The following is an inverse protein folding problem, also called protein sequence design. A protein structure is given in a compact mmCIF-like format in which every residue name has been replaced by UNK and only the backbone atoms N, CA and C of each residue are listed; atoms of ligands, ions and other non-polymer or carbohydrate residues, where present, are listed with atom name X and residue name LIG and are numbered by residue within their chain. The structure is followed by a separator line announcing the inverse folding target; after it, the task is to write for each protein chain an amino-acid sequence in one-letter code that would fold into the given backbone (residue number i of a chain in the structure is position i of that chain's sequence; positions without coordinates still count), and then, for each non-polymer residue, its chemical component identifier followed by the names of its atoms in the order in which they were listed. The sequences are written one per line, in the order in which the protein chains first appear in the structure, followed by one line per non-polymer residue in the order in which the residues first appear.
data_IF_434224965851
#
_entry.id   IF_434224965851
#
_cell.length_a   1.000
_cell.length_b   1.000
_cell.length_c   1.000
_cell.angle_alpha   90.00
_cell.angle_beta   90.00
_cell.angle_gamma   90.00
#
_symmetry.space_group_name_H-M   'P 1'
#
loop_
_entity.id
_entity.type
_entity.pdbx_description
1 polymer ?
#
# COMPACT_ATOMS: atom_id res chain seq x y z
N UNK A 1 2.92 6.91 -5.10
CA UNK A 1 4.32 6.06 -4.98
C UNK A 1 4.92 5.91 -6.48
N UNK A 2 4.19 5.63 -7.60
CA UNK A 2 5.39 6.56 -8.82
C UNK A 2 6.26 7.37 -8.84
N UNK A 3 6.04 8.27 -8.28
CA UNK A 3 7.24 9.71 -8.62
C UNK A 3 8.38 9.56 -7.03
N UNK A 4 7.89 8.38 -6.35
CA UNK A 4 8.76 7.84 -5.16
C UNK A 4 9.50 6.71 -5.82
N UNK A 5 9.25 5.90 -6.72
CA UNK A 5 10.08 4.83 -7.53
C UNK A 5 10.96 5.79 -8.26
N UNK A 6 10.46 6.38 -9.27
CA UNK A 6 11.64 7.65 -10.39
C UNK A 6 12.33 7.74 -9.33
N UNK A 7 12.14 8.74 -8.02
CA UNK A 7 13.21 9.37 -7.64
C UNK A 7 14.18 8.34 -6.67
N UNK A 8 13.69 7.07 -6.55
CA UNK A 8 14.91 5.80 -6.24
C UNK A 8 15.15 5.18 -7.07
N UNK A 9 15.06 5.14 -8.36
CA UNK A 9 15.99 4.91 -9.71
C UNK A 9 16.34 5.74 -10.13
N UNK A 10 16.46 6.75 -10.38
CA UNK A 10 17.07 7.80 -10.71
C UNK A 10 18.81 8.11 -9.65
N UNK A 11 18.23 7.93 -8.22
CA UNK A 11 19.59 7.77 -7.52
C UNK A 11 20.15 6.96 -7.62
N UNK A 12 19.67 5.59 -7.45
CA UNK A 12 20.39 4.31 -7.53
C UNK A 12 21.16 4.52 -9.24
N UNK A 13 20.38 4.73 -10.32
CA UNK A 13 21.55 5.01 -11.47
C UNK A 13 22.78 6.21 -11.20
N UNK A 14 22.48 7.15 -10.58
CA UNK A 14 23.55 8.21 -10.60
C UNK A 14 24.38 8.24 -9.43
N UNK A 15 24.03 7.41 -8.43
CA UNK A 15 25.19 7.38 -7.31
C UNK A 15 26.11 6.43 -7.36
N UNK A 16 27.19 6.52 -7.36
CA UNK A 16 28.46 5.74 -7.36
C UNK A 16 28.88 5.46 -6.03
N UNK A 17 29.32 4.02 -5.51
CA UNK A 17 29.93 3.96 -4.32
C UNK A 17 30.44 2.77 -4.63
N UNK A 18 31.31 2.16 -3.91
CA UNK A 18 32.70 1.00 -4.12
C UNK A 18 32.90 1.07 -5.04
N UNK A 19 33.08 2.10 -6.16
CA UNK A 19 33.19 1.79 -7.87
C UNK A 19 32.04 1.67 -8.80
N UNK A 20 30.83 0.92 -7.44
CA UNK A 20 29.74 0.77 -8.73
C UNK A 20 28.41 1.71 -8.82
N UNK A 21 27.43 1.59 -9.86
CA UNK A 21 26.27 2.30 -9.59
C UNK A 21 25.45 1.52 -8.47
N UNK A 22 25.00 2.20 -7.23
CA UNK A 22 23.87 1.62 -6.22
C UNK A 22 23.27 0.78 -6.49
N UNK A 23 22.62 1.11 -7.66
CA UNK A 23 21.39 0.35 -7.95
C UNK A 23 21.80 -1.68 -8.30
N UNK A 24 23.02 -1.73 -8.79
CA UNK A 24 23.91 -3.12 -8.68
C UNK A 24 24.46 -3.52 -7.31
N UNK A 25 24.12 -2.59 -5.94
CA UNK A 25 24.82 -3.06 -4.77
C UNK A 25 23.66 -4.04 -4.03
N UNK A 26 24.02 -4.60 -3.17
CA UNK A 26 22.60 -5.62 -2.21
C UNK A 26 21.67 -5.88 -2.86
N UNK A 27 20.59 -5.29 -1.78
CA UNK A 27 19.26 -5.55 -2.51
C UNK A 27 18.32 -4.80 -3.06
N UNK A 28 19.14 -3.41 -3.42
CA UNK A 28 18.38 -2.04 -4.24
C UNK A 28 17.87 -2.79 -5.77
N UNK A 29 18.44 -3.79 -6.34
CA UNK A 29 17.42 -4.63 -7.36
C UNK A 29 16.05 -5.02 -6.52
N UNK A 30 16.36 -5.56 -5.66
CA UNK A 30 14.91 -6.07 -4.92
C UNK A 30 13.88 -4.99 -4.54
N UNK A 31 14.51 -4.48 -4.12
CA UNK A 31 13.73 -3.02 -3.42
C UNK A 31 13.02 -2.51 -4.92
N UNK A 32 13.28 -2.58 -5.93
CA UNK A 32 13.22 -1.25 -7.08
C UNK A 32 11.86 -2.49 -7.65
N UNK A 33 12.31 -3.93 -7.82
CA UNK A 33 10.96 -4.86 -8.48
C UNK A 33 10.20 -4.96 -7.20
N UNK A 34 10.44 -5.61 -6.26
CA UNK A 34 9.04 -5.16 -5.23
C UNK A 34 8.03 -3.91 -4.90
N UNK A 35 8.86 -2.67 -5.68
CA UNK A 35 8.10 -1.56 -5.17
C UNK A 35 7.64 -1.02 -6.60
N UNK A 36 8.15 -1.94 -7.62
CA UNK A 36 7.32 -2.33 -8.70
C UNK A 36 5.31 -3.09 -8.81
N UNK A 37 6.05 -4.15 -8.30
CA UNK A 37 4.55 -5.02 -7.52
C UNK A 37 4.15 -4.58 -6.98
N UNK A 38 4.28 -3.84 -6.00
CA UNK A 38 3.58 -2.91 -4.54
C UNK A 38 2.71 -1.88 -5.59
N UNK A 39 3.13 -1.46 -6.59
CA UNK A 39 2.17 -0.51 -6.99
C UNK A 39 1.49 -0.83 -7.85
N UNK A 40 1.62 -1.77 -8.94
CA UNK A 40 0.57 -2.74 -9.77
C UNK A 40 -0.44 -3.03 -8.46
N UNK A 41 -0.13 -4.05 -7.78
CA UNK A 41 -1.07 -4.61 -6.90
C UNK A 41 -2.01 -3.25 -6.32
N UNK A 42 -1.69 -2.58 -5.32
CA UNK A 42 -2.37 -1.11 -5.02
C UNK A 42 -3.37 -0.92 -6.09
N UNK A 43 -2.69 -0.54 -7.34
CA UNK A 43 -3.72 -0.21 -8.42
C UNK A 43 -4.70 -0.69 -8.82
N UNK A 44 -4.26 -2.25 -8.90
CA UNK A 44 -5.54 -3.08 -8.97
C UNK A 44 -6.57 -3.48 -7.87
N UNK A 45 -6.18 -3.11 -6.73
CA UNK A 45 -7.29 -3.25 -6.02
C UNK A 45 -7.63 -1.72 -5.93
N UNK A 46 -7.43 -0.59 -6.16
CA UNK A 46 -8.12 0.37 -6.17
C UNK A 46 -9.29 0.84 -7.23
N UNK A 47 -8.83 -0.12 -8.85
CA UNK A 47 -9.42 -0.36 -9.49
C UNK A 47 -10.76 -0.98 -9.22
N UNK A 48 -10.35 -2.20 -8.58
CA UNK A 48 -11.95 -3.47 -8.19
C UNK A 48 -12.42 -2.22 -7.02
N UNK A 49 -12.24 -1.38 -5.63
CA UNK A 49 -13.09 -1.01 -5.55
C UNK A 49 -13.59 0.17 -6.07
N UNK A 50 -13.16 0.80 -7.03
CA UNK A 50 -13.90 1.85 -7.64
C UNK A 50 -15.29 1.57 -8.85
N UNK A 51 -14.87 0.04 -9.51
CA UNK A 51 -15.49 -0.81 -10.02
C UNK A 51 -16.88 -1.06 -9.07
N UNK A 52 -16.54 -1.72 -8.04
CA UNK A 52 -17.44 -1.99 -7.29
C UNK A 52 -18.23 -0.85 -6.68
N UNK A 53 -17.64 0.29 -6.88
CA UNK A 53 -18.34 1.43 -6.22
C UNK A 53 -19.16 2.02 -7.03
N UNK A 54 -19.10 1.43 -8.08
CA UNK A 54 -19.76 2.22 -9.69
C UNK A 54 -21.04 1.07 -9.88
N UNK A 55 -21.03 0.01 -9.74
CA UNK A 55 -21.93 -1.31 -10.00
C UNK A 55 -22.71 -1.30 -9.07
N UNK A 56 -22.41 -1.61 -7.54
CA UNK A 56 -22.84 -1.46 -6.20
C UNK A 56 -22.87 -1.05 -5.55
N UNK A 57 -22.30 0.27 -5.63
CA UNK A 57 -23.03 1.70 -4.72
C UNK A 57 -22.01 1.36 -3.40
N UNK A 58 -21.55 2.31 -2.69
CA UNK A 58 -20.87 2.45 -1.68
C UNK A 58 -20.68 1.49 -0.59
N UNK A 59 -22.34 1.29 -0.26
CA UNK A 59 -22.95 0.67 1.12
C UNK A 59 -22.59 -0.69 0.69
N UNK A 60 -22.26 -1.32 -0.09
CA UNK A 60 -22.66 -2.68 -0.59
C UNK A 60 -20.42 -2.63 -0.64
N UNK A 61 -19.88 -1.80 -1.14
CA UNK A 61 -17.94 -1.82 -1.90
C UNK A 61 -17.63 -1.38 0.13
N UNK A 62 -18.29 -1.88 0.64
CA UNK A 62 -17.80 -0.96 1.69
C UNK A 62 -15.91 -1.97 2.04
N UNK A 63 -16.16 -3.34 1.91
CA UNK A 63 -15.03 -3.99 2.27
C UNK A 63 -13.61 -3.51 1.27
N UNK A 64 -14.23 -3.08 -0.28
CA UNK A 64 -12.74 -3.24 -1.00
C UNK A 64 -12.79 -1.62 -0.42
N UNK A 65 -13.00 -0.60 -0.11
CA UNK A 65 -13.22 0.46 0.06
C UNK A 65 -12.21 0.48 0.98
N UNK A 66 -12.86 -0.31 2.58
CA UNK A 66 -11.42 -0.57 3.79
C UNK A 66 -10.37 -1.16 3.17
N UNK A 67 -10.35 -2.20 1.91
CA UNK A 67 -9.48 -2.56 2.05
C UNK A 67 -8.26 -1.42 1.21
N UNK A 68 -8.52 -0.83 0.37
CA UNK A 68 -7.44 0.32 0.00
C UNK A 68 -7.00 1.49 0.98
N UNK A 69 -7.77 1.23 2.00
CA UNK A 69 -7.92 2.10 3.11
C UNK A 69 -6.44 1.86 3.82
N UNK A 70 -6.97 0.42 4.37
CA UNK A 70 -5.59 0.10 4.82
C UNK A 70 -3.96 -0.19 3.98
N UNK A 71 -4.75 -0.95 3.10
CA UNK A 71 -3.83 -1.66 2.22
C UNK A 71 -2.62 -0.52 1.39
N UNK A 72 -2.98 0.89 0.80
CA UNK A 72 -1.80 1.54 0.04
C UNK A 72 -1.49 2.20 0.55
N UNK A 73 -2.02 2.76 1.93
CA UNK A 73 -1.27 3.79 2.62
C UNK A 73 -0.35 2.96 3.40
N UNK A 74 -0.13 1.88 3.71
CA UNK A 74 0.75 1.22 4.10
C UNK A 74 2.15 0.91 3.23
N UNK A 75 1.59 0.49 1.96
CA UNK A 75 2.63 0.24 0.80
C UNK A 75 3.28 1.68 0.24
N UNK A 76 2.31 2.26 0.22
CA UNK A 76 3.23 3.73 0.19
C UNK A 76 4.34 4.53 1.10
N UNK A 77 3.57 4.02 2.23
CA UNK A 77 4.99 4.00 3.48
C UNK A 77 6.05 3.69 2.90
N UNK A 78 5.90 2.23 3.34
CA UNK A 78 7.16 1.25 2.52
C UNK A 78 7.67 1.55 1.70
N UNK A 79 7.41 2.26 0.68
CA UNK A 79 7.72 2.13 -0.99
C UNK A 79 8.71 3.33 -0.90
N UNK A 80 8.07 4.53 0.26
CA UNK A 80 8.51 5.76 0.65
C UNK A 80 10.37 6.10 0.98
N UNK A 81 10.00 5.28 2.08
CA UNK A 81 10.52 4.97 3.08
C UNK A 81 12.35 4.06 2.57
N UNK A 82 12.09 2.88 1.32
CA UNK A 82 12.80 2.51 0.13
C UNK A 82 13.74 3.44 -0.60
N UNK A 83 12.55 4.58 -0.92
CA UNK A 83 13.37 5.54 -1.39
C UNK A 83 14.17 6.48 -0.64
N UNK A 84 13.81 6.84 0.52
CA UNK A 84 14.47 7.61 1.24
C UNK A 84 15.77 6.71 2.01
N UNK A 85 15.98 5.85 2.14
CA UNK A 85 17.31 4.87 2.89
C UNK A 85 17.90 5.12 1.66
N UNK A 86 17.52 4.78 -0.02
CA UNK A 86 18.07 5.11 -1.12
C UNK A 86 19.17 6.05 -1.26
N UNK A 87 18.31 7.04 -0.57
CA UNK A 87 18.99 8.43 -0.48
C UNK A 87 20.50 8.72 0.15
N UNK A 88 19.88 8.04 1.56
CA UNK A 88 20.74 8.17 2.70
C UNK A 88 20.47 9.86 3.13
N UNK A 89 21.07 10.60 3.71
CA UNK A 89 20.94 11.90 4.42
C UNK A 89 20.05 12.60 3.84
N UNK A 90 20.52 12.59 2.35
CA UNK A 90 19.10 13.37 2.07
C UNK A 90 17.86 13.26 1.91
N UNK A 91 17.62 12.08 1.57
CA UNK A 91 16.08 11.26 1.88
C UNK A 91 15.64 11.96 2.68
N UNK A 92 16.01 12.41 3.91
CA UNK A 92 15.38 12.84 5.03
C UNK A 92 15.50 14.55 5.36
N UNK A 93 16.44 15.25 4.45
CA UNK A 93 16.64 16.64 4.50
C UNK A 93 15.47 17.20 3.55
N UNK A 94 15.15 18.51 3.10
CA UNK A 94 14.50 19.41 2.02
C UNK A 94 15.07 19.49 0.42
N UNK A 95 16.31 18.72 0.68
CA UNK A 95 16.35 18.91 -0.86
C UNK A 95 15.73 18.18 -1.39
N UNK A 96 15.13 16.65 -1.12
CA UNK A 96 14.29 15.83 -2.18
C UNK A 96 13.13 15.74 -1.09
N UNK A 97 11.66 15.48 -1.61
CA UNK A 97 10.55 15.88 -1.59
C UNK A 97 9.97 14.64 -0.18
N UNK A 98 11.09 13.54 -0.54
CA UNK A 98 10.21 11.96 -0.01
C UNK A 98 10.24 12.33 1.61
N UNK A 99 10.74 13.05 3.05
CA UNK A 99 10.50 13.16 4.17
C UNK A 99 9.27 13.45 4.05
N UNK A 100 8.83 14.44 3.21
CA UNK A 100 7.43 15.30 3.24
C UNK A 100 6.33 14.28 2.96
N UNK A 101 6.78 13.70 1.53
CA UNK A 101 6.04 12.74 0.97
C UNK A 101 5.55 11.11 1.80
N UNK A 102 6.55 10.66 2.85
CA UNK A 102 6.41 10.34 3.98
C UNK A 102 5.42 10.92 4.97
N UNK A 103 5.28 11.95 5.53
CA UNK A 103 4.65 11.82 6.32
C UNK A 103 3.51 12.47 5.98
N UNK A 104 2.98 12.73 4.41
CA UNK A 104 2.30 12.80 3.98
C UNK A 104 1.05 11.66 3.88
N UNK A 105 1.91 10.51 3.66
CA UNK A 105 1.48 8.90 3.09
C UNK A 105 0.98 8.61 4.62
N UNK A 106 2.13 8.87 5.89
CA UNK A 106 1.54 8.09 7.40
C UNK A 106 0.30 8.75 7.96
N UNK A 107 -0.06 9.83 7.88
CA UNK A 107 -0.80 10.73 7.89
C UNK A 107 -2.80 9.92 7.54
N UNK A 108 -2.33 9.78 6.01
CA UNK A 108 -3.65 8.55 5.39
C UNK A 108 -3.87 7.38 6.42
N UNK A 109 -3.27 6.58 7.12
CA UNK A 109 -3.11 5.82 8.14
C UNK A 109 -3.96 5.93 9.32
N UNK A 110 -3.95 7.55 9.95
CA UNK A 110 -4.87 8.05 10.68
C UNK A 110 -5.93 9.05 10.40
N UNK A 111 -6.22 9.69 9.11
CA UNK A 111 -7.48 10.17 8.64
C UNK A 111 -8.38 9.23 8.48
N UNK A 112 -9.57 9.58 8.63
CA UNK A 112 -10.78 9.21 8.23
C UNK A 112 -11.17 7.88 8.84
N UNK A 113 -10.43 7.60 9.87
CA UNK A 113 -10.42 5.99 10.48
C UNK A 113 -8.82 5.62 10.56
N UNK A 114 -8.89 5.38 11.91
CA UNK A 114 -7.52 4.52 11.73
C UNK A 114 -7.38 3.11 11.30
N UNK A 115 -6.38 2.28 10.78
CA UNK A 115 -6.02 1.29 10.12
C UNK A 115 -7.03 0.28 10.74
N UNK A 116 -6.99 -0.22 12.14
CA UNK A 116 -7.85 -0.90 13.06
C UNK A 116 -9.21 -1.06 12.83
N UNK A 117 -9.87 0.40 12.45
CA UNK A 117 -11.37 0.40 12.25
C UNK A 117 -11.50 0.09 10.99
N UNK A 118 -10.56 -0.05 9.94
CA UNK A 118 -11.09 -0.65 8.48
C UNK A 118 -10.75 -1.79 8.64
N UNK A 119 -10.02 -2.25 9.46
CA UNK A 119 -9.56 -3.72 9.30
C UNK A 119 -10.68 -4.67 9.92
N UNK A 120 -11.46 -3.58 10.89
CA UNK A 120 -12.67 -4.52 11.48
C UNK A 120 -13.73 -4.62 10.48
N UNK A 121 -13.79 -3.48 9.77
CA UNK A 121 -15.07 -3.66 8.76
C UNK A 121 -14.70 -4.80 7.94
N UNK A 122 -13.11 -5.14 7.62
CA UNK A 122 -12.59 -5.97 6.80
C UNK A 122 -13.03 -7.52 7.42
N UNK A 123 -12.70 -7.64 8.48
CA UNK A 123 -12.51 -9.14 9.20
C UNK A 123 -14.63 -9.30 9.62
N UNK A 124 -15.38 -8.08 9.97
CA UNK A 124 -16.91 -8.08 10.15
C UNK A 124 -17.90 -8.57 8.80
N UNK A 125 -16.96 -8.25 7.58
CA UNK A 125 -17.77 -9.24 6.19
C UNK A 125 -17.09 -10.12 5.69
N UNK A 126 -16.54 -10.59 6.30
CA UNK A 126 -15.47 -11.37 6.34
C UNK A 126 -16.34 -12.86 6.57
N UNK A 127 -16.34 -12.62 8.49
CA UNK A 127 -16.82 -13.40 9.00
C UNK A 127 -18.09 -13.40 9.03
N UNK A 128 -19.21 -12.23 8.44
CA UNK A 128 -20.40 -12.55 8.57
C UNK A 128 -21.00 -13.96 6.98
N UNK A 129 -19.92 -13.58 6.47
CA UNK A 129 -20.07 -14.78 5.10
C UNK A 129 -20.31 -16.47 5.71
N UNK A 130 -19.72 -16.56 7.02
CA UNK A 130 -19.73 -18.01 7.21
C UNK A 130 -20.81 -18.25 8.44
N UNK A 131 -21.19 -17.18 9.09
CA UNK A 131 -22.33 -17.07 10.18
C UNK A 131 -23.21 -17.60 9.95
N UNK A 132 -24.28 -16.99 8.08
CA UNK A 132 -24.95 -17.20 7.46
C UNK A 132 -25.46 -18.76 7.20
N UNK A 133 -24.78 -19.41 6.55
CA UNK A 133 -23.83 -20.36 6.31
C UNK A 133 -23.99 -21.56 7.19
N UNK A 134 -23.47 -21.67 8.86
CA UNK A 134 -23.58 -22.13 9.55
C UNK A 134 -25.29 -22.42 10.30
N UNK A 135 -25.83 -20.94 10.29
CA UNK A 135 -27.55 -20.99 11.04
C UNK A 135 -28.08 -22.26 9.14
N UNK A 136 -28.02 -21.93 8.36
CA UNK A 136 -28.67 -22.82 7.25
C UNK A 136 -28.05 -24.58 7.37
N UNK A 137 -27.16 -24.83 7.89
CA UNK A 137 -26.68 -25.79 7.96
C UNK A 137 -27.72 -27.14 9.18
N UNK A 138 -28.25 -26.38 9.99
CA UNK A 138 -28.76 -26.06 11.35
C UNK A 138 -29.89 -27.13 11.20
N UNK A 139 -30.72 -25.77 9.79
CA UNK A 139 -31.91 -26.27 9.86
C UNK A 139 -32.02 -27.67 8.89
N UNK A 140 -31.11 -27.80 8.00
CA UNK A 140 -31.57 -29.27 7.37
C UNK A 140 -31.02 -30.75 7.98
N UNK A 141 -31.07 -29.95 9.37
CA UNK A 141 -30.43 -31.79 9.96
C UNK A 141 -31.41 -32.67 11.05
N UNK A 142 -32.74 -31.76 11.11
CA UNK A 142 -33.95 -32.49 11.29
C UNK A 142 -34.96 -32.77 10.30
#
# INVERSE_FOLDING_TARGET
MERALEFMIKRSEERIAFGKKISTLGANYDYIAESRIDIETSRLLTLNASHMMDTVGNKVARSEIAQIKVHVPIVACRLIDRAIQMHGGGGVSQDFPLASMYAHMRTLRLADGPDEVHRRVIAREELSKYVDQSAETIVTRD
#
